data_IF_134183677348
#
_entry.id   IF_134183677348
#
_cell.length_a   1.000
_cell.length_b   1.000
_cell.length_c   1.000
_cell.angle_alpha   90.00
_cell.angle_beta   90.00
_cell.angle_gamma   90.00
#
_symmetry.space_group_name_H-M   'P 1'
#
loop_
_entity.id
_entity.type
_entity.pdbx_description
1 polymer ?
#
# COMPACT_ATOMS: atom_id res chain seq x y z
N UNK A 1 66.47 -6.08 -17.15
CA UNK A 1 65.32 -4.69 -17.28
C UNK A 1 63.95 -5.25 -18.08
N UNK A 2 63.08 -5.74 -17.54
CA UNK A 2 61.73 -5.50 -18.12
C UNK A 2 60.54 -5.49 -16.97
N UNK A 3 59.88 -4.83 -16.96
CA UNK A 3 58.88 -4.19 -15.41
C UNK A 3 57.35 -4.66 -16.96
N UNK A 4 56.82 -5.88 -16.16
CA UNK A 4 55.37 -6.33 -16.92
C UNK A 4 54.36 -5.68 -15.75
N UNK A 5 53.69 -4.79 -16.37
CA UNK A 5 52.47 -3.79 -15.88
C UNK A 5 51.61 -4.74 -15.89
N UNK A 6 51.25 -5.19 -14.45
CA UNK A 6 50.18 -5.91 -14.40
C UNK A 6 48.62 -4.84 -14.51
N UNK A 7 47.89 -4.85 -15.69
CA UNK A 7 46.98 -4.43 -15.77
C UNK A 7 45.44 -5.04 -15.07
N UNK A 8 45.10 -4.10 -14.00
CA UNK A 8 44.22 -5.12 -13.14
C UNK A 8 42.79 -4.28 -13.72
N UNK A 9 41.89 -5.15 -14.31
CA UNK A 9 40.71 -5.26 -14.81
C UNK A 9 40.05 -5.00 -13.57
N UNK A 10 39.64 -3.80 -13.23
CA UNK A 10 38.53 -3.80 -12.10
C UNK A 10 36.81 -4.15 -12.75
N UNK A 11 37.08 -5.26 -13.24
CA UNK A 11 35.22 -5.69 -13.58
C UNK A 11 34.32 -5.27 -12.12
N UNK A 12 33.60 -4.02 -12.28
CA UNK A 12 32.61 -3.55 -11.89
C UNK A 12 31.66 -4.44 -12.13
N UNK A 13 31.25 -5.28 -11.44
CA UNK A 13 30.08 -5.88 -11.79
C UNK A 13 28.87 -5.20 -11.06
N UNK A 14 27.96 -4.46 -11.75
CA UNK A 14 26.85 -3.78 -10.68
C UNK A 14 25.99 -4.58 -10.44
N UNK A 15 25.98 -4.94 -9.32
CA UNK A 15 24.68 -5.31 -8.42
C UNK A 15 23.67 -4.45 -9.01
N UNK A 16 22.88 -4.89 -9.83
CA UNK A 16 21.65 -3.57 -10.06
C UNK A 16 20.73 -4.96 -8.90
N UNK A 17 20.41 -3.88 -7.79
CA UNK A 17 19.42 -4.64 -6.91
C UNK A 17 18.45 -4.80 -7.45
N UNK A 18 17.71 -5.75 -7.87
CA UNK A 18 16.46 -5.76 -8.20
C UNK A 18 15.90 -5.52 -6.63
N UNK A 19 14.91 -4.41 -6.61
CA UNK A 19 13.82 -4.71 -5.53
C UNK A 19 12.92 -5.82 -5.48
N UNK A 20 13.61 -6.66 -4.77
CA UNK A 20 12.46 -7.75 -4.52
C UNK A 20 11.31 -7.44 -3.99
N UNK A 21 10.04 -8.02 -4.98
CA UNK A 21 9.02 -7.75 -4.51
C UNK A 21 8.26 -7.75 -3.32
N UNK A 22 8.45 -7.08 -2.25
CA UNK A 22 7.61 -7.20 -1.40
C UNK A 22 6.80 -8.03 -0.89
N UNK A 23 6.50 -9.15 0.22
CA UNK A 23 5.46 -9.77 0.55
C UNK A 23 4.13 -8.79 1.20
N UNK A 24 2.83 -9.39 0.51
CA UNK A 24 1.96 -8.26 1.10
C UNK A 24 1.82 -8.21 2.27
N UNK A 25 2.30 -9.11 3.15
CA UNK A 25 2.64 -8.44 4.62
C UNK A 25 2.92 -7.33 4.80
N UNK A 26 4.32 -7.80 4.55
CA UNK A 26 5.55 -6.49 4.67
C UNK A 26 5.07 -5.34 3.88
N UNK A 27 4.29 -5.50 3.01
CA UNK A 27 3.55 -3.96 2.28
C UNK A 27 2.56 -3.53 3.22
N UNK A 28 1.90 -4.18 4.10
CA UNK A 28 1.03 -4.05 4.82
C UNK A 28 1.56 -3.24 6.01
N UNK A 29 2.94 -4.03 6.67
CA UNK A 29 3.43 -3.16 7.75
C UNK A 29 4.15 -2.25 6.84
N UNK A 30 4.65 -1.69 6.34
CA UNK A 30 5.23 -0.43 5.67
C UNK A 30 3.71 0.79 5.26
N UNK A 31 2.99 -0.06 5.22
CA UNK A 31 2.09 1.19 4.65
C UNK A 31 1.25 1.79 5.81
N UNK A 32 0.78 0.85 6.84
CA UNK A 32 0.25 1.02 8.27
C UNK A 32 0.95 2.50 8.88
N UNK A 33 1.92 2.39 8.44
CA UNK A 33 3.05 3.60 8.96
C UNK A 33 3.80 4.92 7.78
N UNK A 34 2.95 4.58 6.48
CA UNK A 34 3.32 5.75 5.30
C UNK A 34 3.11 7.07 5.89
N UNK A 35 3.83 7.65 5.08
CA UNK A 35 3.86 9.29 5.63
C UNK A 35 2.87 9.77 4.73
N UNK A 36 1.99 9.61 3.93
CA UNK A 36 1.20 9.82 3.88
C UNK A 36 -0.51 9.92 4.21
N UNK A 37 0.16 8.71 5.41
CA UNK A 37 -1.21 8.67 6.54
C UNK A 37 -1.11 9.80 7.87
N UNK A 38 -2.20 10.02 8.53
CA UNK A 38 -1.95 11.02 8.96
C UNK A 38 -1.57 10.47 10.69
N UNK A 39 -0.95 11.49 11.78
CA UNK A 39 -1.03 10.77 12.73
C UNK A 39 -2.16 10.14 13.64
N UNK A 40 -3.27 10.76 14.04
CA UNK A 40 -4.12 10.52 14.10
C UNK A 40 -5.04 8.73 13.85
N UNK A 41 -4.99 8.70 12.19
CA UNK A 41 -5.09 7.45 11.47
C UNK A 41 -4.04 6.21 12.19
N UNK A 42 -2.46 6.28 12.26
CA UNK A 42 -1.43 5.71 12.82
C UNK A 42 -2.06 5.53 13.89
N UNK A 43 -2.53 6.35 15.09
CA UNK A 43 -2.82 5.83 16.63
C UNK A 43 -3.93 4.92 16.55
N UNK A 44 -4.58 4.53 15.52
CA UNK A 44 -6.16 3.51 15.67
C UNK A 44 -4.62 2.09 15.48
N UNK A 45 -4.15 1.82 15.10
CA UNK A 45 -3.41 0.92 14.14
C UNK A 45 -3.67 -0.26 15.79
N UNK A 46 -3.08 0.12 16.40
CA UNK A 46 -3.22 -1.06 17.61
C UNK A 46 -4.62 -1.25 18.30
N UNK A 47 -5.83 -0.81 17.67
CA UNK A 47 -7.22 -1.35 17.92
C UNK A 47 -7.35 -1.92 16.69
N UNK A 48 -7.20 -1.71 15.33
CA UNK A 48 -7.35 -2.45 14.32
C UNK A 48 -6.31 -3.30 13.82
N UNK A 49 -5.11 -3.51 14.48
CA UNK A 49 -4.53 -4.29 14.31
C UNK A 49 -3.95 -4.91 12.62
N UNK A 50 -3.85 -4.03 11.65
CA UNK A 50 -4.08 -4.16 10.37
C UNK A 50 -3.28 -5.14 9.93
N UNK A 51 -2.03 -5.47 9.85
CA UNK A 51 -1.57 -6.72 9.64
C UNK A 51 -2.00 -7.80 9.53
N UNK A 52 -2.62 -8.30 11.13
CA UNK A 52 -3.57 -9.34 11.63
C UNK A 52 -4.89 -9.34 10.82
N UNK A 53 -5.70 -8.07 10.39
CA UNK A 53 -6.56 -8.38 10.41
C UNK A 53 -6.62 -8.51 8.97
N UNK A 54 -5.76 -8.06 7.61
CA UNK A 54 -5.61 -8.39 6.65
C UNK A 54 -5.06 -8.92 5.88
N UNK A 55 -4.09 -9.73 6.76
CA UNK A 55 -3.83 -11.42 6.61
C UNK A 55 -4.95 -12.29 6.84
N UNK A 56 -5.73 -11.62 7.82
CA UNK A 56 -6.87 -13.03 8.11
C UNK A 56 -7.87 -13.35 6.87
N UNK A 57 -8.02 -11.60 6.50
CA UNK A 57 -8.60 -11.82 5.17
C UNK A 57 -8.59 -12.25 4.03
N UNK A 58 -6.96 -12.67 4.42
CA UNK A 58 -6.38 -13.22 3.06
C UNK A 58 -6.34 -12.28 1.55
N UNK A 59 -5.66 -10.72 2.06
CA UNK A 59 -5.28 -10.40 0.87
C UNK A 59 -4.24 -10.77 0.14
N UNK A 60 -4.13 -11.07 -0.66
CA UNK A 60 -3.26 -11.45 -2.02
C UNK A 60 -2.92 -10.76 -3.54
N UNK A 61 -1.54 -10.67 -4.07
CA UNK A 61 -1.28 -9.96 -5.45
C UNK A 61 -2.71 -10.72 -6.25
N UNK A 62 -2.71 -10.27 -7.40
CA UNK A 62 -3.52 -10.35 -8.66
C UNK A 62 -5.59 -9.79 -7.78
N UNK A 63 -5.49 -9.71 -6.71
CA UNK A 63 -6.83 -9.68 -6.37
C UNK A 63 -7.63 -8.34 -6.48
N UNK A 64 -8.80 -8.20 -7.19
CA UNK A 64 -9.47 -7.18 -6.96
C UNK A 64 -10.34 -6.87 -5.45
N UNK A 65 -9.53 -5.84 -5.16
CA UNK A 65 -10.29 -5.67 -3.36
C UNK A 65 -11.31 -4.19 -3.65
N UNK A 66 -12.84 -4.73 -3.18
CA UNK A 66 -13.58 -3.64 -2.70
C UNK A 66 -13.98 -3.14 -1.53
N UNK A 67 -13.47 -2.38 -0.96
CA UNK A 67 -13.52 -1.69 -0.02
C UNK A 67 -15.57 -0.06 0.32
N UNK A 68 -16.14 -1.20 0.81
CA UNK A 68 -17.86 -0.67 1.16
C UNK A 68 -17.26 0.33 1.77
N UNK A 69 -18.20 1.87 1.69
CA UNK A 69 -17.59 2.93 2.58
C UNK A 69 -16.81 2.91 3.33
N UNK A 70 -15.53 3.47 2.34
CA UNK A 70 -14.18 3.58 3.02
C UNK A 70 -14.42 4.69 3.96
N UNK A 71 -15.49 5.36 4.78
CA UNK A 71 -15.49 7.04 5.15
C UNK A 71 -14.52 7.88 5.10
N UNK A 72 -14.19 8.22 6.36
CA UNK A 72 -12.53 9.06 6.59
C UNK A 72 -11.41 7.69 6.16
N UNK A 73 -11.53 6.79 5.28
CA UNK A 73 -10.84 6.05 4.23
C UNK A 73 -9.04 5.60 5.56
N UNK A 74 -9.66 5.19 6.39
CA UNK A 74 -8.88 4.17 7.14
C UNK A 74 -7.90 3.02 6.67
N UNK A 75 -8.95 2.14 6.21
CA UNK A 75 -8.40 1.20 5.30
C UNK A 75 -7.83 1.21 3.95
N UNK A 76 -8.24 2.09 3.08
CA UNK A 76 -8.08 3.15 2.17
C UNK A 76 -6.58 3.10 2.08
N UNK A 77 -5.85 4.18 3.58
CA UNK A 77 -5.25 4.26 3.01
C UNK A 77 -3.54 3.37 3.30
N UNK A 78 -4.34 2.18 3.60
CA UNK A 78 -3.30 0.94 3.29
C UNK A 78 -3.15 0.21 2.45
N UNK A 79 -4.41 0.25 1.79
CA UNK A 79 -5.20 -1.10 0.79
C UNK A 79 -4.46 -0.41 -0.77
N UNK A 80 -4.69 0.54 -0.99
CA UNK A 80 -4.37 1.43 -2.22
C UNK A 80 -2.87 1.86 -2.27
N UNK A 81 -2.25 1.75 -1.35
CA UNK A 81 -0.48 1.62 -1.52
C UNK A 81 0.04 0.02 -1.44
N UNK A 82 -0.69 -0.75 -1.15
CA UNK A 82 -0.60 -2.15 -1.09
C UNK A 82 -0.84 -2.90 -2.16
N UNK A 83 -1.98 -2.53 -2.90
CA UNK A 83 -2.47 -3.04 -4.15
C UNK A 83 -2.18 -2.40 -5.23
N UNK A 84 -1.61 -1.45 -5.60
CA UNK A 84 -1.01 -0.50 -6.93
C UNK A 84 0.36 -1.09 -7.03
N UNK A 85 -0.25 -1.24 -8.45
CA UNK A 85 0.45 -1.81 -9.20
C UNK A 85 0.42 -3.58 -9.00
N UNK A 86 -0.21 -4.05 -8.25
CA UNK A 86 -0.04 -5.69 -7.52
C UNK A 86 -1.11 -6.25 -7.60
N UNK A 87 -2.71 -5.44 -8.01
CA UNK A 87 -4.14 -5.98 -7.86
C UNK A 87 -4.79 -4.56 -8.24
N UNK A 88 -6.05 -4.40 -7.90
CA UNK A 88 -6.88 -3.54 -8.01
C UNK A 88 -7.79 -3.02 -6.86
N UNK A 89 -7.52 -1.68 -6.88
CA UNK A 89 -8.44 -1.43 -5.55
C UNK A 89 -9.28 -0.44 -5.80
N UNK A 90 -11.05 -0.45 -4.91
CA UNK A 90 -11.94 -0.48 -5.74
C UNK A 90 -12.78 0.42 -4.76
N UNK A 91 -12.76 1.61 -3.95
CA UNK A 91 -13.50 2.04 -3.08
C UNK A 91 -15.01 2.41 -3.87
N UNK A 92 -15.99 1.66 -3.20
CA UNK A 92 -17.47 2.11 -3.48
C UNK A 92 -17.85 3.05 -2.52
N UNK A 93 -18.67 3.82 -2.65
CA UNK A 93 -18.91 5.20 -2.30
C UNK A 93 -20.21 5.34 -2.57
N UNK A 94 -21.28 6.30 -2.03
CA UNK A 94 -22.32 6.66 -3.01
C UNK A 94 -22.42 7.58 -3.85
N UNK A 95 -23.18 7.62 -4.78
CA UNK A 95 -23.30 7.89 -6.22
C UNK A 95 -23.77 9.21 -5.89
N UNK A 96 -23.11 10.31 -6.19
CA UNK A 96 -23.87 11.99 -5.61
C UNK A 96 -24.42 12.12 -6.46
N UNK A 97 -24.92 11.80 -7.68
CA UNK A 97 -25.45 11.99 -8.85
C UNK A 97 -27.54 11.68 -8.59
N UNK A 98 -27.25 10.56 -7.61
CA UNK A 98 -28.85 10.21 -7.48
C UNK A 98 -29.43 11.11 -6.30
N UNK A 99 -30.45 12.33 -6.54
CA UNK A 99 -31.27 13.40 -5.48
C UNK A 99 -31.73 12.27 -4.95
N UNK A 100 -31.82 13.32 -3.34
CA UNK A 100 -32.78 13.09 -2.67
C UNK A 100 -32.30 12.06 -1.78
N UNK A 101 -31.32 12.33 -1.63
CA UNK A 101 -30.45 11.02 -0.47
C UNK A 101 -30.34 11.50 0.65
N UNK A 102 -30.29 10.68 1.66
CA UNK A 102 -30.09 11.45 3.03
C UNK A 102 -28.75 11.93 3.25
N UNK A 103 -28.72 13.47 3.91
CA UNK A 103 -27.69 14.38 4.53
C UNK A 103 -26.81 13.81 4.69
N UNK A 104 -26.92 13.01 5.63
CA UNK A 104 -25.36 11.80 6.21
C UNK A 104 -24.43 11.47 5.35
N UNK A 105 -25.01 11.45 4.21
CA UNK A 105 -24.50 10.39 2.72
C UNK A 105 -23.38 11.46 2.30
N UNK A 106 -24.05 13.05 2.05
CA UNK A 106 -22.83 13.90 1.52
C UNK A 106 -21.65 14.31 2.80
N UNK A 107 -22.42 14.27 3.95
CA UNK A 107 -21.01 14.55 4.77
C UNK A 107 -20.27 13.18 4.93
N UNK A 108 -20.79 12.15 4.81
CA UNK A 108 -19.53 11.00 4.88
C UNK A 108 -18.48 10.89 3.84
N UNK A 109 -18.84 11.85 2.70
CA UNK A 109 -17.95 11.71 1.63
C UNK A 109 -16.96 12.93 0.76
N UNK A 110 -17.26 13.77 2.59
CA UNK A 110 -16.45 15.02 2.21
C UNK A 110 -14.77 14.45 3.64
#
# INVERSE_FOLDING_TARGET
MKKIGYLFCFVLFSLSLQASDLPVEARIEQAMHGDHRSDSNIARNRYRHPVGTLSFLGIQDGMTVMEIWPGAGWYTEILAPVLRGKGQFVAATWDVDVPDQPEYRYRLQM
#
